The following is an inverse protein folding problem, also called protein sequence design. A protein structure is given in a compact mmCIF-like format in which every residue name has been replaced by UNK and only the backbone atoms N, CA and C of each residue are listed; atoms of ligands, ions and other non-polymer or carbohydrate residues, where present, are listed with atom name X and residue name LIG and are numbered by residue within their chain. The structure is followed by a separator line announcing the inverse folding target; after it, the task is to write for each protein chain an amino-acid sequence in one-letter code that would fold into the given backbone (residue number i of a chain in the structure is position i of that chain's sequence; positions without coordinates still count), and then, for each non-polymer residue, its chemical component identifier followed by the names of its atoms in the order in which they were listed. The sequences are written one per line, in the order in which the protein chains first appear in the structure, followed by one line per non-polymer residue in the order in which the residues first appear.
data_IF_056328261648
#
_entry.id   IF_056328261648
#
_cell.length_a   1.000
_cell.length_b   1.000
_cell.length_c   1.000
_cell.angle_alpha   90.00
_cell.angle_beta   90.00
_cell.angle_gamma   90.00
#
_symmetry.space_group_name_H-M   'P 1'
#
loop_
_entity.id
_entity.type
_entity.pdbx_description
1 polymer ?
#
# COMPACT_ATOMS: atom_id res chain seq x y z
N UNK A 1 7.40 -27.92 13.74
CA UNK A 1 7.50 -26.69 12.67
C UNK A 1 9.13 -25.88 12.94
N UNK A 2 9.27 -25.09 14.26
CA UNK A 2 10.34 -24.48 14.14
C UNK A 2 11.14 -24.88 13.28
N UNK A 3 12.41 -26.16 13.71
CA UNK A 3 13.14 -26.63 12.65
C UNK A 3 13.18 -26.76 11.80
N UNK A 4 11.94 -27.44 10.97
CA UNK A 4 12.05 -27.16 9.26
C UNK A 4 11.98 -25.66 8.85
N UNK A 5 11.14 -24.51 9.61
CA UNK A 5 11.09 -23.35 9.09
C UNK A 5 12.32 -22.31 9.25
N UNK A 6 13.15 -22.52 10.24
CA UNK A 6 15.09 -22.18 10.84
C UNK A 6 15.68 -22.73 9.40
N UNK A 7 15.89 -24.08 9.38
CA UNK A 7 17.17 -24.58 8.60
C UNK A 7 16.11 -24.34 6.99
N UNK A 8 15.30 -24.39 6.03
CA UNK A 8 14.61 -23.69 5.27
C UNK A 8 14.47 -22.12 4.88
N UNK A 9 15.92 -21.84 3.46
CA UNK A 9 15.23 -20.35 3.47
C UNK A 9 14.40 -19.56 3.00
N UNK A 10 13.58 -20.75 2.41
CA UNK A 10 12.31 -20.02 1.69
C UNK A 10 11.49 -20.47 2.73
N UNK A 11 10.90 -21.07 3.26
CA UNK A 11 10.14 -21.32 4.19
C UNK A 11 10.25 -19.74 5.41
N UNK A 12 11.72 -19.76 5.78
CA UNK A 12 11.76 -18.96 6.97
C UNK A 12 11.30 -17.88 6.47
N UNK A 13 11.86 -17.42 4.79
CA UNK A 13 11.67 -15.75 4.24
C UNK A 13 9.78 -15.66 4.50
N UNK A 14 9.14 -16.62 3.76
CA UNK A 14 7.56 -16.40 3.80
C UNK A 14 7.17 -16.45 4.90
N UNK A 15 7.45 -17.33 6.41
CA UNK A 15 7.01 -17.11 7.34
C UNK A 15 7.46 -15.70 8.13
N UNK A 16 8.18 -14.90 7.97
CA UNK A 16 8.86 -13.56 8.19
C UNK A 16 7.72 -12.89 7.41
N UNK A 17 7.59 -12.60 6.01
CA UNK A 17 6.14 -12.17 5.14
C UNK A 17 5.12 -12.49 6.48
N UNK A 18 4.86 -13.48 6.06
CA UNK A 18 3.22 -14.09 6.97
C UNK A 18 3.46 -13.03 8.25
N UNK A 19 4.29 -13.29 9.35
CA UNK A 19 4.30 -12.50 10.59
C UNK A 19 3.72 -10.50 9.94
N UNK A 20 4.86 -10.30 9.01
CA UNK A 20 4.88 -8.93 9.03
C UNK A 20 3.12 -8.77 7.91
N UNK A 21 2.83 -9.53 7.90
CA UNK A 21 1.04 -9.18 7.16
C UNK A 21 0.17 -9.57 8.12
N UNK A 22 0.02 -10.39 9.08
CA UNK A 22 -0.84 -10.47 10.26
C UNK A 22 -0.43 -9.00 10.82
N UNK A 23 0.54 -8.43 11.43
CA UNK A 23 0.87 -7.23 12.32
C UNK A 23 0.32 -6.27 11.35
N UNK A 24 0.37 -6.18 10.03
CA UNK A 24 -0.39 -5.02 9.12
C UNK A 24 -1.36 -4.79 9.44
N UNK A 25 -2.20 -6.03 9.16
CA UNK A 25 -3.37 -6.14 9.57
C UNK A 25 -4.10 -5.61 10.69
N UNK A 26 -3.88 -6.43 11.79
CA UNK A 26 -3.61 -5.57 13.06
C UNK A 26 -3.85 -4.07 12.72
N UNK A 27 -2.84 -3.56 12.28
CA UNK A 27 -2.49 -1.80 11.94
C UNK A 27 -3.93 -1.69 11.19
N UNK A 28 -3.90 -2.08 10.57
CA UNK A 28 -5.48 -1.51 8.84
C UNK A 28 -6.59 -1.58 10.03
N UNK A 29 -7.19 -2.18 10.64
CA UNK A 29 -8.45 -2.49 11.32
C UNK A 29 -8.78 -1.57 11.81
N UNK A 30 -10.21 -1.22 11.93
CA UNK A 30 -10.91 -0.07 12.27
C UNK A 30 -11.19 -0.13 13.93
N UNK A 31 -11.48 -1.53 14.17
CA UNK A 31 -11.77 -1.53 15.49
C UNK A 31 -10.80 -1.69 16.63
N UNK A 32 -9.81 -0.58 16.82
CA UNK A 32 -8.72 -0.76 17.42
C UNK A 32 -8.85 -1.06 18.88
N UNK A 33 -9.94 -1.38 19.63
CA UNK A 33 -9.94 -1.43 20.89
C UNK A 33 -9.81 -3.32 20.91
N UNK A 34 -10.29 -3.89 19.96
CA UNK A 34 -10.34 -5.46 20.17
C UNK A 34 -9.20 -5.58 19.79
N UNK A 35 -8.31 -4.94 18.07
CA UNK A 35 -7.48 -5.44 17.41
C UNK A 35 -5.88 -4.46 17.47
N UNK A 36 -5.80 -4.03 18.88
CA UNK A 36 -4.17 -3.43 18.75
C UNK A 36 -2.72 -3.76 18.70
N UNK A 37 -2.09 -3.12 18.00
CA UNK A 37 -1.01 -4.06 17.77
C UNK A 37 0.15 -3.68 19.10
N UNK A 38 -0.02 -2.64 19.66
CA UNK A 38 0.80 -2.11 21.04
C UNK A 38 0.30 -3.46 21.99
N UNK A 39 -0.62 -3.59 22.01
CA UNK A 39 -1.26 -4.20 23.55
C UNK A 39 -1.32 -5.71 22.85
N UNK A 40 -0.74 -6.56 21.82
CA UNK A 40 -0.23 -7.80 20.64
C UNK A 40 0.50 -8.34 21.84
N UNK A 41 0.70 -9.14 22.18
CA UNK A 41 2.08 -10.01 23.07
C UNK A 41 2.43 -11.09 21.94
N UNK A 42 3.97 -10.30 21.11
CA UNK A 42 4.37 -10.60 19.96
C UNK A 42 5.40 -11.64 20.35
N UNK A 43 5.64 -12.13 21.65
CA UNK A 43 6.16 -13.60 21.74
C UNK A 43 5.39 -14.94 21.84
N UNK A 44 3.90 -14.79 22.37
CA UNK A 44 3.05 -15.71 22.04
C UNK A 44 2.78 -15.92 20.84
N UNK A 45 2.65 -14.95 19.94
CA UNK A 45 1.97 -15.03 18.30
C UNK A 45 3.32 -15.35 17.76
N UNK A 46 4.56 -15.27 17.58
CA UNK A 46 5.97 -15.61 17.43
C UNK A 46 5.63 -17.53 17.14
N UNK A 47 5.01 -18.67 17.90
CA UNK A 47 5.01 -19.92 17.77
C UNK A 47 4.71 -20.59 16.51
N UNK A 48 3.73 -19.70 16.31
CA UNK A 48 2.04 -20.11 15.74
C UNK A 48 2.85 -19.41 13.96
N UNK A 49 3.98 -19.19 14.02
CA UNK A 49 4.76 -18.54 12.49
C UNK A 49 5.80 -19.30 12.93
N UNK A 50 6.13 -20.06 13.70
CA UNK A 50 7.49 -21.55 13.85
C UNK A 50 8.85 -20.57 14.44
N UNK A 51 8.71 -19.24 14.91
CA UNK A 51 9.57 -18.32 15.42
C UNK A 51 9.57 -18.61 17.07
N UNK A 52 11.27 -18.77 17.89
CA UNK A 52 11.45 -19.16 18.81
C UNK A 52 11.15 -17.87 19.65
N UNK A 53 11.92 -16.93 18.43
CA UNK A 53 12.55 -15.46 18.80
C UNK A 53 11.44 -14.24 17.92
N UNK A 54 10.72 -14.18 18.26
CA UNK A 54 9.86 -12.51 16.86
C UNK A 54 10.97 -11.93 16.41
N UNK A 55 10.96 -11.81 15.12
CA UNK A 55 11.45 -11.53 14.42
C UNK A 55 11.16 -9.87 14.33
N UNK A 56 12.59 -9.35 14.00
CA UNK A 56 11.87 -7.31 14.03
C UNK A 56 11.41 -7.26 12.91
N UNK A 57 10.73 -6.88 12.41
CA UNK A 57 9.39 -6.46 11.23
C UNK A 57 9.67 -4.69 11.50
N UNK A 58 9.51 -4.21 10.46
CA UNK A 58 9.19 -3.15 10.19
C UNK A 58 7.99 -3.06 9.80
N UNK A 59 6.52 -2.30 10.34
CA UNK A 59 5.41 -1.78 10.49
C UNK A 59 5.36 -0.40 10.20
N UNK A 60 4.75 -0.47 9.11
CA UNK A 60 4.09 1.12 8.49
C UNK A 60 2.48 1.12 8.99
N UNK A 61 2.75 1.63 10.59
CA UNK A 61 1.68 1.48 11.23
C UNK A 61 0.96 2.73 11.01
N UNK A 62 1.68 4.08 10.02
CA UNK A 62 0.92 5.29 9.67
C UNK A 62 0.55 5.10 8.33
N UNK A 63 0.10 3.75 7.59
CA UNK A 63 -0.24 3.77 6.32
C UNK A 63 -2.10 3.85 6.48
N UNK A 64 -2.70 5.16 5.82
CA UNK A 64 -3.46 6.05 6.37
C UNK A 64 -4.55 6.09 7.02
N UNK A 65 -3.85 7.10 7.85
CA UNK A 65 -4.38 8.16 8.14
C UNK A 65 -4.92 8.09 7.01
N UNK A 66 -6.84 8.48 6.76
CA UNK A 66 -7.71 8.66 5.81
C UNK A 66 -7.87 10.13 5.40
N UNK A 67 -6.58 10.07 4.92
CA UNK A 67 -7.08 10.94 3.40
C UNK A 67 -7.75 9.82 2.60
N UNK A 68 -8.88 9.30 2.96
CA UNK A 68 -9.79 9.60 2.49
C UNK A 68 -10.30 10.59 1.88
N UNK A 69 -10.30 10.84 0.54
CA UNK A 69 -10.25 12.16 -0.19
C UNK A 69 -11.56 12.34 0.30
N UNK A 70 -11.53 13.26 1.08
CA UNK A 70 -13.08 13.50 2.01
C UNK A 70 -13.40 15.05 0.81
N UNK A 71 -14.63 13.97 -0.11
CA UNK A 71 -14.84 14.88 -1.13
C UNK A 71 -15.52 16.26 -0.20
N UNK A 72 -15.36 17.35 -0.18
CA UNK A 72 -15.94 18.64 0.26
C UNK A 72 -17.20 18.41 -0.68
N UNK A 73 -18.12 18.57 0.17
CA UNK A 73 -19.10 18.55 -0.53
C UNK A 73 -19.67 19.13 -1.92
N UNK A 74 -20.54 18.30 -2.36
CA UNK A 74 -21.38 19.28 -3.74
C UNK A 74 -20.52 18.51 -5.19
N UNK A 75 -21.46 17.68 -5.92
CA UNK A 75 -20.84 17.30 -7.52
C UNK A 75 -20.40 16.35 -7.87
N UNK A 76 -21.34 15.31 -7.95
CA UNK A 76 -20.74 13.94 -8.74
C UNK A 76 -19.97 14.26 -9.66
N UNK A 77 -18.39 13.54 -9.79
CA UNK A 77 -17.80 12.95 -11.15
C UNK A 77 -16.80 11.73 -10.41
N UNK A 78 -16.64 10.50 -11.24
CA UNK A 78 -15.81 9.79 -11.08
C UNK A 78 -14.47 10.05 -11.00
N UNK A 79 -13.95 9.70 -10.13
CA UNK A 79 -12.40 10.00 -9.55
C UNK A 79 -11.35 9.86 -10.90
N UNK A 80 -10.65 11.12 -11.10
CA UNK A 80 -9.19 10.84 -11.29
C UNK A 80 -8.59 12.37 -10.79
N UNK A 81 -7.68 11.69 -9.61
CA UNK A 81 -6.90 12.70 -8.57
C UNK A 81 -5.36 12.57 -9.81
N UNK A 82 -5.65 13.52 -10.23
CA UNK A 82 -4.08 14.33 -10.55
C UNK A 82 -3.65 15.26 -9.90
N UNK A 83 -2.37 15.17 -8.94
CA UNK A 83 -1.12 16.00 -8.40
C UNK A 83 -1.13 16.75 -9.08
N UNK A 84 -1.49 18.60 -9.19
CA UNK A 84 -1.28 19.14 -10.18
C UNK A 84 -0.07 20.09 -9.29
N UNK A 85 1.00 19.62 -10.08
CA UNK A 85 2.29 20.45 -9.65
C UNK A 85 3.25 19.87 -10.49
N UNK A 86 3.80 20.51 -11.45
CA UNK A 86 4.54 20.14 -13.11
C UNK A 86 4.22 19.43 -13.86
N UNK A 87 3.06 19.73 -14.58
CA UNK A 87 3.42 19.78 -15.88
C UNK A 87 2.87 20.95 -16.95
N UNK A 88 3.71 21.68 -16.69
CA UNK A 88 4.00 23.31 -17.40
C UNK A 88 4.67 22.34 -18.73
N UNK A 89 4.72 21.64 -19.41
CA UNK A 89 4.79 21.12 -20.83
C UNK A 89 3.74 21.54 -21.73
N UNK A 90 3.73 22.62 -22.35
CA UNK A 90 2.66 22.88 -23.37
C UNK A 90 2.43 21.91 -24.08
N UNK A 91 1.81 21.32 -24.48
CA UNK A 91 1.82 20.58 -25.76
C UNK A 91 1.20 21.48 -26.71
N UNK A 92 2.74 21.33 -27.78
CA UNK A 92 2.54 22.38 -28.82
C UNK A 92 1.40 21.70 -30.03
N UNK A 93 0.44 22.17 -29.59
CA UNK A 93 -1.28 22.15 -30.62
C UNK A 93 -0.22 22.52 -31.60
N UNK A 94 -0.17 22.04 -32.92
CA UNK A 94 -0.03 22.60 -34.23
C UNK A 94 -1.43 22.99 -34.80
N UNK A 95 -1.65 24.42 -34.70
CA UNK A 95 -3.20 24.61 -35.66
C UNK A 95 -2.50 24.53 -36.84
N UNK A 96 -3.58 23.61 -37.68
CA UNK A 96 -4.05 24.20 -39.21
C UNK A 96 -4.10 25.25 -39.74
N UNK A 97 -3.41 25.46 -40.62
CA UNK A 97 -3.53 26.97 -41.51
C UNK A 97 -4.63 26.62 -42.19
N UNK A 98 -5.23 27.82 -42.51
CA UNK A 98 -6.65 27.29 -43.33
C UNK A 98 -6.26 27.48 -44.83
N UNK A 99 -6.70 26.55 -45.09
CA UNK A 99 -6.30 25.52 -46.56
C UNK A 99 -5.55 24.68 -47.18
N UNK A 100 -5.09 23.99 -45.12
CA UNK A 100 -3.71 22.79 -45.32
C UNK A 100 -4.99 21.61 -45.68
N UNK A 101 -4.92 20.76 -46.50
CA UNK A 101 -5.82 19.41 -46.96
C UNK A 101 -4.69 18.37 -46.75
N UNK A 102 -3.55 18.71 -46.03
CA UNK A 102 -2.90 17.11 -45.80
C UNK A 102 -3.24 16.87 -44.53
N UNK A 103 -3.75 15.04 -45.10
CA UNK A 103 -3.80 14.23 -43.83
C UNK A 103 -3.38 13.47 -43.22
N UNK A 104 -2.63 13.55 -41.90
CA UNK A 104 -1.74 12.67 -41.49
C UNK A 104 -1.89 11.46 -41.45
N UNK A 105 -1.51 10.29 -42.29
CA UNK A 105 -1.45 8.87 -41.97
C UNK A 105 -1.18 8.71 -40.33
N UNK A 106 -2.06 7.46 -40.35
CA UNK A 106 -2.17 6.80 -38.68
C UNK A 106 -0.72 6.23 -38.31
#
# INVERSE_FOLDING_TARGET
LEKLIEKNYYLHKSAREAYKSYLQAYASHQHKSIFNVNALDLQRVAPAFGFVVPPRVNLSIYCRKEERIQRRGGGGGYGTGYKSSKLQQKAKIFKRKTGDSRQFTR
#
